data_IF_164327039334
#
_entry.id   IF_164327039334
#
_cell.length_a   1.000
_cell.length_b   1.000
_cell.length_c   1.000
_cell.angle_alpha   90.00
_cell.angle_beta   90.00
_cell.angle_gamma   90.00
#
_symmetry.space_group_name_H-M   'P 1'
#
loop_
_entity.id
_entity.type
_entity.pdbx_description
1 polymer ?
#
# COMPACT_ATOMS: atom_id res chain seq x y z
N UNK A 1 -29.39 -21.67 -34.89
CA UNK A 1 -29.71 -20.77 -34.02
C UNK A 1 -29.32 -20.65 -32.43
N UNK A 2 -29.35 -21.87 -31.73
CA UNK A 2 -29.55 -22.07 -30.36
C UNK A 2 -28.07 -22.50 -30.14
N UNK A 3 -26.99 -22.82 -31.01
CA UNK A 3 -25.43 -23.09 -30.86
C UNK A 3 -24.64 -22.02 -30.07
N UNK A 4 -25.39 -20.49 -31.28
CA UNK A 4 -24.22 -19.62 -31.67
C UNK A 4 -25.06 -18.44 -30.38
N UNK A 5 -25.56 -19.02 -29.30
CA UNK A 5 -25.88 -18.14 -28.01
C UNK A 5 -25.66 -18.79 -27.35
N UNK A 6 -24.91 -19.86 -26.94
CA UNK A 6 -24.23 -20.40 -25.78
C UNK A 6 -22.94 -20.05 -25.13
N UNK A 7 -22.45 -19.87 -26.84
CA UNK A 7 -20.84 -19.00 -27.04
C UNK A 7 -21.14 -17.92 -26.53
N UNK A 8 -21.91 -17.08 -27.11
CA UNK A 8 -21.35 -15.46 -26.65
C UNK A 8 -21.59 -15.57 -24.65
N UNK A 9 -22.40 -16.55 -23.85
CA UNK A 9 -23.06 -16.09 -22.88
C UNK A 9 -21.55 -16.89 -21.79
N UNK A 10 -20.30 -17.33 -22.60
CA UNK A 10 -19.73 -17.87 -22.03
C UNK A 10 -18.23 -16.96 -21.84
N UNK A 11 -17.99 -16.10 -22.81
CA UNK A 11 -17.37 -14.73 -22.81
C UNK A 11 -17.49 -13.46 -21.66
N UNK A 12 -19.09 -13.71 -21.00
CA UNK A 12 -19.19 -12.41 -21.11
C UNK A 12 -18.92 -12.78 -19.06
N UNK A 13 -18.27 -13.96 -18.66
CA UNK A 13 -18.22 -14.22 -17.11
C UNK A 13 -16.91 -13.94 -16.61
N UNK A 14 -15.89 -13.50 -17.55
CA UNK A 14 -14.05 -13.42 -17.53
C UNK A 14 -13.68 -11.80 -17.06
N UNK A 15 -14.63 -11.25 -17.18
CA UNK A 15 -13.99 -9.89 -16.92
C UNK A 15 -14.06 -9.37 -15.42
N UNK A 16 -13.55 -10.24 -14.58
CA UNK A 16 -13.68 -9.70 -13.33
C UNK A 16 -12.18 -9.87 -13.11
N UNK A 17 -10.96 -9.02 -13.39
CA UNK A 17 -10.31 -9.18 -13.01
C UNK A 17 -9.67 -7.93 -11.71
N UNK A 18 -9.58 -8.92 -10.54
CA UNK A 18 -9.76 -8.28 -9.31
C UNK A 18 -8.18 -6.44 -9.27
N UNK A 19 -9.31 -5.72 -9.80
CA UNK A 19 -8.26 -4.50 -9.26
C UNK A 19 -7.79 -4.38 -8.13
N UNK A 20 -7.06 -4.69 -6.98
CA UNK A 20 -6.23 -4.61 -6.03
C UNK A 20 -6.47 -3.10 -5.82
N UNK A 21 -6.89 -2.65 -4.73
CA UNK A 21 -6.78 -1.42 -4.76
C UNK A 21 -4.92 -0.81 -4.31
N UNK A 22 -4.61 0.51 -4.61
CA UNK A 22 -3.45 0.57 -4.90
C UNK A 22 -2.91 1.69 -3.31
N UNK A 23 -2.73 1.31 -2.44
CA UNK A 23 -2.30 2.37 -1.37
C UNK A 23 -0.62 3.05 -1.77
N UNK A 24 -0.61 4.14 -1.82
CA UNK A 24 0.46 4.75 -2.38
C UNK A 24 0.48 6.04 -1.70
N UNK A 25 2.07 6.39 -2.12
CA UNK A 25 2.29 7.72 -1.24
C UNK A 25 3.64 7.87 -0.89
N UNK A 26 3.85 8.65 0.19
CA UNK A 26 5.40 9.50 -0.33
C UNK A 26 5.97 9.49 1.00
N UNK A 27 7.02 8.80 1.77
CA UNK A 27 7.94 9.21 3.37
C UNK A 27 8.68 9.76 3.31
N UNK A 28 8.92 10.91 4.16
CA UNK A 28 9.48 12.22 4.28
C UNK A 28 10.03 12.13 5.64
N UNK A 29 11.39 12.76 6.24
CA UNK A 29 12.12 12.97 7.18
C UNK A 29 12.33 14.39 6.95
N UNK A 30 11.16 14.90 8.10
CA UNK A 30 11.20 16.36 8.15
C UNK A 30 10.57 17.31 6.58
N UNK A 31 11.16 17.68 6.24
CA UNK A 31 11.18 18.55 4.72
C UNK A 31 11.84 17.47 3.56
N UNK A 32 12.81 16.55 4.01
CA UNK A 32 12.92 15.73 3.01
C UNK A 32 12.47 14.64 2.60
N UNK A 33 12.85 13.78 1.29
CA UNK A 33 12.36 12.63 1.09
C UNK A 33 13.21 11.61 1.67
N UNK A 34 12.82 10.36 2.16
CA UNK A 34 13.41 9.69 2.97
C UNK A 34 13.89 9.01 2.17
N UNK A 35 14.62 8.76 0.77
CA UNK A 35 15.13 8.29 -0.20
C UNK A 35 14.93 6.97 -0.69
N UNK A 36 15.50 6.42 -1.58
CA UNK A 36 15.00 4.85 -2.29
C UNK A 36 15.69 3.83 -1.27
N UNK A 37 14.98 2.79 -1.30
CA UNK A 37 15.17 1.28 -0.66
C UNK A 37 14.72 1.15 0.58
N UNK A 38 13.80 1.64 1.19
CA UNK A 38 13.41 2.13 2.29
C UNK A 38 11.96 1.23 1.92
N UNK A 39 11.84 0.11 2.86
CA UNK A 39 10.99 -0.73 3.03
C UNK A 39 9.65 -0.56 3.31
N UNK A 40 8.60 -0.72 2.68
CA UNK A 40 7.28 -0.78 3.13
C UNK A 40 6.41 -2.01 2.98
N UNK A 41 5.46 -2.05 4.03
CA UNK A 41 5.06 -3.34 4.29
C UNK A 41 3.15 -2.82 4.44
N UNK A 42 2.46 -3.73 3.95
CA UNK A 42 1.13 -3.80 4.34
C UNK A 42 0.44 -4.94 4.57
N UNK A 43 0.03 -5.10 5.98
CA UNK A 43 -1.03 -6.16 6.52
C UNK A 43 -2.24 -5.98 6.53
N UNK A 44 -3.67 -6.69 5.52
CA UNK A 44 -4.67 -6.73 5.70
C UNK A 44 -4.97 -8.18 5.91
N UNK A 45 -5.28 -8.75 7.54
CA UNK A 45 -5.28 -10.00 7.86
C UNK A 45 -4.34 -11.00 7.76
N UNK A 46 -4.50 -11.89 7.07
CA UNK A 46 -2.84 -13.16 6.89
C UNK A 46 -2.90 -12.81 5.56
N UNK A 47 -2.82 -11.41 5.01
CA UNK A 47 -1.86 -11.00 4.00
C UNK A 47 -0.54 -10.39 3.95
N UNK A 48 0.42 -10.11 3.81
CA UNK A 48 1.11 -9.28 4.15
C UNK A 48 1.73 -8.90 2.09
N UNK A 49 1.93 -7.33 2.05
CA UNK A 49 2.10 -6.67 0.93
C UNK A 49 3.42 -5.83 1.15
N UNK A 50 4.07 -5.62 0.48
CA UNK A 50 5.31 -4.79 0.17
C UNK A 50 5.73 -4.18 -1.08
N UNK A 51 6.85 -2.75 -0.73
CA UNK A 51 7.32 -2.54 -2.11
C UNK A 51 8.70 -1.49 -1.51
N UNK A 52 9.30 -1.09 -1.96
CA UNK A 52 10.65 -0.32 -1.68
C UNK A 52 10.12 1.07 -2.41
N UNK A 53 10.63 1.96 -1.61
CA UNK A 53 10.58 3.51 -2.04
C UNK A 53 11.55 3.54 -3.18
N UNK A 54 11.27 4.99 -3.94
CA UNK A 54 11.79 5.08 -5.15
C UNK A 54 12.94 6.43 -4.39
N UNK A 55 13.65 7.10 -5.16
CA UNK A 55 14.36 8.39 -4.78
C UNK A 55 14.29 9.48 -3.83
N UNK A 56 12.48 9.40 -4.38
CA UNK A 56 12.03 10.22 -4.01
C UNK A 56 10.96 10.38 -2.76
N UNK A 57 11.33 9.34 -2.31
CA UNK A 57 10.47 8.76 -0.60
C UNK A 57 9.12 8.44 -1.24
N UNK A 58 8.89 7.98 -2.49
CA UNK A 58 7.41 7.35 -3.33
C UNK A 58 7.63 5.76 -2.80
N UNK A 59 6.65 5.38 -2.50
CA UNK A 59 5.96 3.89 -2.75
C UNK A 59 4.48 3.83 -3.12
N UNK A 60 4.26 2.83 -3.97
CA UNK A 60 3.11 2.00 -4.38
C UNK A 60 3.29 0.86 -4.16
N UNK A 61 1.84 0.02 -3.85
CA UNK A 61 0.95 -1.15 -2.96
C UNK A 61 0.05 -1.47 -3.62
N UNK A 62 0.20 -2.80 -4.35
CA UNK A 62 -0.88 -3.88 -4.14
C UNK A 62 -1.77 -3.99 -3.61
N UNK A 63 -2.58 -3.97 -2.84
CA UNK A 63 -3.49 -4.66 -1.81
C UNK A 63 -4.84 -4.71 -2.15
N UNK A 64 -4.96 -6.02 -2.50
CA UNK A 64 -6.46 -6.82 -2.82
C UNK A 64 -7.26 -7.02 -2.14
N UNK A 65 -6.72 -6.68 -0.51
CA UNK A 65 -7.82 -7.08 0.26
C UNK A 65 -8.08 -5.42 0.61
N UNK A 66 -9.65 -5.58 1.28
CA UNK A 66 -9.85 -4.25 1.76
C UNK A 66 -10.21 -4.24 3.21
N UNK A 67 -9.95 -2.90 4.04
CA UNK A 67 -10.56 -3.09 5.22
C UNK A 67 -9.57 -2.43 6.11
N UNK A 68 -9.42 -2.72 7.61
CA UNK A 68 -8.58 -2.38 8.28
C UNK A 68 -7.34 -2.68 8.20
N UNK A 69 -6.03 -2.27 8.16
CA UNK A 69 -4.77 -2.82 7.69
C UNK A 69 -3.40 -1.76 8.20
N UNK A 70 -2.62 -2.65 8.94
CA UNK A 70 -1.23 -2.39 9.40
C UNK A 70 -0.23 -1.86 8.39
N UNK A 71 -0.11 -0.77 8.54
CA UNK A 71 1.38 0.13 7.76
C UNK A 71 2.48 -0.23 8.35
N UNK A 72 3.42 -1.06 7.89
CA UNK A 72 4.68 -0.92 8.20
C UNK A 72 6.02 -0.30 7.52
N UNK A 73 7.04 0.28 8.60
CA UNK A 73 8.12 0.73 7.42
C UNK A 73 9.43 0.83 8.70
N UNK A 74 10.00 -0.06 7.46
CA UNK A 74 11.53 -0.55 8.32
C UNK A 74 12.24 0.41 8.05
N UNK A 75 13.11 1.43 9.06
CA UNK A 75 13.43 2.66 8.74
C UNK A 75 14.67 2.44 10.01
N UNK A 76 15.57 2.91 9.62
CA UNK A 76 16.99 2.55 10.60
C UNK A 76 17.04 1.68 11.63
N UNK A 77 17.09 0.62 11.42
CA UNK A 77 17.04 -0.22 12.20
C UNK A 77 15.56 -1.07 13.16
N UNK A 78 14.23 -0.13 12.63
CA UNK A 78 13.33 -0.15 13.49
C UNK A 78 12.02 0.00 12.75
N UNK A 79 10.97 -0.95 12.93
CA UNK A 79 9.34 -1.15 12.75
C UNK A 79 9.02 -0.33 13.08
N UNK A 80 8.32 0.97 12.12
CA UNK A 80 7.66 1.92 12.67
C UNK A 80 6.05 1.32 12.27
N UNK A 81 5.17 1.45 12.93
CA UNK A 81 3.97 0.90 12.59
C UNK A 81 2.47 2.10 12.21
N UNK A 82 1.89 2.03 11.39
CA UNK A 82 0.31 2.88 11.50
C UNK A 82 -0.58 2.11 10.98
N UNK A 83 -1.92 2.57 11.51
CA UNK A 83 -3.34 1.68 11.14
C UNK A 83 -3.62 2.36 10.18
N UNK A 84 -4.02 1.60 8.84
CA UNK A 84 -4.29 1.97 7.38
C UNK A 84 -5.72 1.53 7.03
N UNK A 85 -6.40 2.13 6.03
CA UNK A 85 -7.75 1.52 5.44
C UNK A 85 -7.06 1.38 3.91
N UNK A 86 -7.41 0.17 3.89
CA UNK A 86 -7.33 -0.08 2.46
C UNK A 86 -9.18 -0.31 1.97
N UNK A 87 -9.23 0.09 0.34
CA UNK A 87 -10.73 0.72 -0.19
C UNK A 87 -10.61 0.39 -1.53
N UNK A 88 -11.52 0.51 -2.63
CA UNK A 88 -11.80 -0.49 -3.58
C UNK A 88 -10.61 0.81 -4.61
N UNK A 89 -10.83 2.03 -4.07
CA UNK A 89 -10.35 2.91 -4.55
C UNK A 89 -8.75 2.65 -4.29
N UNK A 90 -8.00 3.21 -5.35
CA UNK A 90 -6.53 3.80 -4.99
C UNK A 90 -6.65 4.92 -3.78
N UNK A 91 -5.56 4.57 -2.89
CA UNK A 91 -6.05 5.92 -1.21
C UNK A 91 -4.52 6.20 -1.39
N UNK A 92 -4.19 7.56 -1.23
CA UNK A 92 -3.02 8.32 -0.61
C UNK A 92 -2.88 8.33 1.12
N UNK A 93 -1.63 8.13 1.12
CA UNK A 93 -0.74 8.13 2.63
C UNK A 93 0.50 8.67 2.44
N UNK A 94 0.62 9.80 2.59
CA UNK A 94 1.73 10.51 3.12
C UNK A 94 2.06 10.78 4.32
N UNK A 95 2.97 10.05 4.67
CA UNK A 95 3.80 10.10 5.98
C UNK A 95 4.59 11.32 6.01
N UNK A 96 4.83 11.42 7.39
CA UNK A 96 6.51 11.84 7.89
C UNK A 96 6.46 11.08 8.96
N UNK A 97 8.23 10.27 8.57
CA UNK A 97 8.81 9.35 9.79
C UNK A 97 9.59 10.84 10.74
N UNK A 98 9.27 10.72 12.30
CA UNK A 98 9.72 11.68 12.73
C UNK A 98 10.38 10.90 14.06
N UNK A 99 11.80 11.63 14.08
CA UNK A 99 12.57 11.05 15.49
C UNK A 99 11.92 11.14 16.40
N UNK A 100 11.71 10.79 17.70
CA UNK A 100 11.31 11.34 18.96
C UNK A 100 12.48 11.18 19.39
N UNK A 101 12.62 11.85 21.33
CA UNK A 101 13.96 12.29 22.59
C UNK A 101 14.03 10.75 22.58
N UNK A 102 13.82 10.34 22.89
CA UNK A 102 14.15 8.85 23.22
C UNK A 102 14.72 7.93 22.08
N UNK A 103 14.53 8.38 21.05
CA UNK A 103 15.39 7.67 19.91
C UNK A 103 14.57 6.37 19.05
N UNK A 104 13.20 6.55 19.34
CA UNK A 104 12.40 6.10 18.40
C UNK A 104 11.95 6.44 17.37
N UNK A 105 11.14 5.71 16.17
CA UNK A 105 10.90 6.71 15.36
C UNK A 105 8.78 6.31 15.12
N UNK A 106 8.48 7.28 14.53
CA UNK A 106 7.02 7.42 14.54
C UNK A 106 6.45 7.64 13.16
N UNK A 107 5.54 7.26 12.87
CA UNK A 107 4.36 8.13 11.25
C UNK A 107 3.56 9.10 11.77
N UNK A 108 4.04 10.09 11.04
CA UNK A 108 2.70 11.28 11.06
C UNK A 108 1.74 11.05 9.61
N UNK A 109 0.60 10.98 9.55
CA UNK A 109 -0.01 11.25 8.26
C UNK A 109 -0.05 12.84 7.79
N UNK A 110 0.34 13.17 6.79
CA UNK A 110 0.08 14.61 5.87
C UNK A 110 -1.10 15.01 5.28
#
# INVERSE_FOLDING_TARGET
MKRATATIFVLLVLTTLALGSQVYGTLKEGAAPIGAGVRVEVSCGANTYFAYTDAYGAYKINVPLKGKCTFRVHYNGQIVLYDIYSYDDPVRYDFEVIKQSNGTYQLKRK
#
